data_IF_517868095630
#
_entry.id   IF_517868095630
#
_cell.length_a   1.000
_cell.length_b   1.000
_cell.length_c   1.000
_cell.angle_alpha   90.00
_cell.angle_beta   90.00
_cell.angle_gamma   90.00
#
_symmetry.space_group_name_H-M   'P 1'
#
loop_
_entity.id
_entity.type
_entity.pdbx_description
1 polymer ?
#
# COMPACT_ATOMS: atom_id res chain seq x y z
N UNK A 1 3.00 -8.04 15.61
CA UNK A 1 2.55 -7.63 14.60
C UNK A 1 2.17 -5.71 14.73
N UNK A 2 3.07 -5.25 13.71
CA UNK A 2 2.72 -3.50 13.56
C UNK A 2 2.00 -3.43 12.70
N UNK A 3 0.83 -2.26 12.55
CA UNK A 3 0.12 -1.96 11.67
C UNK A 3 0.34 -0.19 11.63
N UNK A 4 0.35 0.33 10.60
CA UNK A 4 0.50 1.93 10.60
C UNK A 4 -0.84 2.33 9.12
N UNK A 5 -1.39 3.05 9.43
CA UNK A 5 -2.42 4.16 8.44
C UNK A 5 -2.23 5.37 7.95
N UNK A 6 -1.56 6.04 7.35
CA UNK A 6 -0.98 7.19 6.89
C UNK A 6 -2.23 7.32 5.59
N UNK A 7 -2.13 8.85 5.61
CA UNK A 7 -3.42 9.01 4.56
C UNK A 7 -2.23 9.99 3.73
N UNK A 8 -2.73 9.55 2.12
CA UNK A 8 -2.06 10.38 0.83
C UNK A 8 -2.21 11.06 0.16
N UNK A 9 -2.13 11.91 -0.63
CA UNK A 9 -2.85 12.32 -1.83
C UNK A 9 -2.47 11.42 -2.84
N UNK A 10 -3.65 11.79 -3.84
CA UNK A 10 -3.34 10.90 -5.40
C UNK A 10 -1.86 11.13 -6.17
N UNK A 11 -0.92 11.95 -6.16
CA UNK A 11 0.50 11.91 -6.36
C UNK A 11 1.14 11.21 -5.92
N UNK A 12 0.97 11.15 -4.61
CA UNK A 12 1.87 10.21 -3.55
C UNK A 12 1.42 8.74 -3.60
N UNK A 13 0.61 8.48 -3.75
CA UNK A 13 -0.20 7.43 -4.20
C UNK A 13 0.36 6.68 -5.43
N UNK A 14 -0.06 7.52 -6.31
CA UNK A 14 0.87 7.17 -7.48
C UNK A 14 2.18 6.83 -7.29
N UNK A 15 2.78 7.57 -6.84
CA UNK A 15 4.43 7.49 -7.14
C UNK A 15 4.72 6.34 -6.04
N UNK A 16 3.95 6.25 -4.74
CA UNK A 16 4.74 5.03 -4.39
C UNK A 16 4.41 3.52 -5.34
N UNK A 17 3.31 3.76 -5.91
CA UNK A 17 2.91 2.49 -6.68
C UNK A 17 3.87 2.23 -7.91
N UNK A 18 4.98 3.25 -8.49
CA UNK A 18 5.61 2.74 -9.15
C UNK A 18 6.94 2.57 -8.79
N UNK A 19 7.08 3.17 -7.71
CA UNK A 19 8.49 2.74 -6.34
C UNK A 19 8.17 1.37 -6.36
N UNK A 20 6.97 0.63 -6.14
CA UNK A 20 6.82 -0.71 -5.73
C UNK A 20 5.91 -1.44 -6.78
N UNK A 21 6.43 -1.26 -8.25
CA UNK A 21 5.61 -1.86 -9.64
C UNK A 21 6.39 -3.08 -9.37
N UNK A 22 7.82 -3.61 -8.91
CA UNK A 22 7.82 -4.95 -8.78
C UNK A 22 7.39 -6.19 -8.01
N UNK A 23 6.69 -5.09 -6.65
CA UNK A 23 5.88 -5.88 -5.89
C UNK A 23 4.63 -5.84 -5.65
N UNK A 24 3.66 -5.62 -6.63
CA UNK A 24 2.46 -5.32 -6.62
C UNK A 24 2.02 -6.34 -6.65
N UNK A 25 1.33 -7.15 -5.89
CA UNK A 25 -0.49 -7.85 -5.50
C UNK A 25 -1.77 -7.48 -6.57
N UNK A 26 -2.26 -8.81 -6.13
CA UNK A 26 -3.79 -8.29 -6.72
C UNK A 26 -4.39 -7.40 -5.72
N UNK A 27 -5.21 -6.47 -6.34
CA UNK A 27 -5.60 -5.60 -5.66
C UNK A 27 -6.91 -5.99 -4.58
N UNK A 28 -6.91 -6.27 -3.94
CA UNK A 28 -8.64 -6.61 -3.00
C UNK A 28 -9.60 -5.21 -3.54
N UNK A 29 -10.63 -5.70 -3.00
CA UNK A 29 -12.17 -4.21 -3.46
C UNK A 29 -11.81 -3.24 -2.29
N UNK A 30 -12.08 -1.95 -3.12
CA UNK A 30 -11.85 -0.74 -2.52
C UNK A 30 -10.53 -0.15 -2.40
N UNK A 31 -9.56 -0.69 -2.99
CA UNK A 31 -7.88 -0.45 -3.03
C UNK A 31 -7.34 -0.42 -4.17
N UNK A 32 -6.29 1.05 -4.87
CA UNK A 32 -5.98 1.23 -5.68
C UNK A 32 -4.46 -0.03 -6.21
N UNK A 33 -3.87 -0.67 -5.36
CA UNK A 33 -3.04 -1.41 -5.08
C UNK A 33 -2.69 -1.64 -4.06
N UNK A 34 -1.92 -2.72 -4.10
CA UNK A 34 -1.33 -3.82 -2.54
C UNK A 34 0.07 -4.05 -3.48
N UNK A 35 1.17 -3.91 -2.28
CA UNK A 35 2.39 -4.47 -2.65
C UNK A 35 3.04 -5.04 -1.10
N UNK A 36 4.18 -5.77 -1.38
CA UNK A 36 4.23 -7.50 -0.91
C UNK A 36 6.03 -6.51 -0.85
N UNK A 37 6.69 -6.70 0.79
CA UNK A 37 7.87 -6.11 0.48
C UNK A 37 8.86 -6.40 1.64
N UNK A 38 9.65 -7.46 1.87
CA UNK A 38 10.45 -7.62 3.41
C UNK A 38 9.45 -8.24 4.23
N UNK A 39 8.28 -8.74 4.02
CA UNK A 39 7.71 -9.27 4.92
C UNK A 39 6.39 -8.13 5.23
N UNK A 40 6.19 -7.12 4.60
CA UNK A 40 5.43 -5.71 5.38
C UNK A 40 4.42 -6.20 3.89
N UNK A 41 3.21 -5.65 4.13
CA UNK A 41 2.09 -5.40 2.86
C UNK A 41 1.93 -4.20 2.70
N UNK A 42 1.55 -3.75 1.88
CA UNK A 42 1.24 -2.60 2.00
C UNK A 42 0.03 -2.43 1.16
N UNK A 43 -1.27 -1.53 1.58
CA UNK A 43 -2.50 -1.61 1.07
C UNK A 43 -2.88 0.09 0.61
N UNK A 44 -2.70 0.53 -0.59
CA UNK A 44 -3.74 1.91 -1.19
C UNK A 44 -5.21 1.62 -1.56
N UNK A 45 -5.92 2.42 -0.20
CA UNK A 45 -7.49 2.54 -0.69
C UNK A 45 -7.75 3.37 -1.43
N UNK A 46 -8.66 3.36 -2.05
CA UNK A 46 -8.89 4.32 -2.86
C UNK A 46 -9.89 5.97 -2.39
N UNK A 47 -9.63 5.64 -1.09
CA UNK A 47 -10.25 6.69 -0.26
C UNK A 47 -9.16 7.39 -0.03
N UNK A 48 -8.06 7.42 -0.19
CA UNK A 48 -6.73 8.04 0.52
C UNK A 48 -5.54 7.25 1.38
N UNK A 49 -6.70 6.18 2.30
CA UNK A 49 -5.62 6.04 3.38
C UNK A 49 -4.23 4.75 2.90
N UNK A 50 -3.99 4.94 3.35
CA UNK A 50 -2.67 3.58 3.25
C UNK A 50 -2.09 2.79 4.15
N UNK A 51 -2.43 1.66 4.04
CA UNK A 51 -2.09 0.58 5.22
C UNK A 51 -1.42 0.02 5.21
N UNK A 52 0.49 -0.20 6.03
CA UNK A 52 1.06 -0.78 5.89
C UNK A 52 0.90 -1.56 7.44
N UNK A 53 1.27 -2.59 7.10
CA UNK A 53 1.00 -4.38 8.11
C UNK A 53 2.18 -5.17 7.64
N UNK A 54 3.13 -5.50 9.11
CA UNK A 54 4.41 -6.11 9.11
C UNK A 54 4.54 -6.91 9.80
N UNK A 55 5.44 -8.07 10.36
CA UNK A 55 5.59 -8.57 10.97
C UNK A 55 6.50 -8.25 12.04
N UNK A 56 6.25 -7.80 13.51
CA UNK A 56 7.68 -7.15 14.27
C UNK A 56 6.29 -6.91 15.34
#
# INVERSE_FOLDING_TARGET
MASVTLQLNAAARAQMKASYADYLLDPVPHSEFRAQVNGVTITAYASGNVLFQGKN
#
